data_IF_820091787051
#
_entry.id   IF_820091787051
#
_cell.length_a   1.000
_cell.length_b   1.000
_cell.length_c   1.000
_cell.angle_alpha   90.00
_cell.angle_beta   90.00
_cell.angle_gamma   90.00
#
_symmetry.space_group_name_H-M   'P 1'
#
loop_
_entity.id
_entity.type
_entity.pdbx_description
1 polymer ?
#
# COMPACT_ATOMS: atom_id res chain seq x y z
N UNK A 1 -9.55 -15.58 9.59
CA UNK A 1 -9.22 -14.61 10.85
C UNK A 1 -8.43 -15.72 11.76
N UNK A 2 -8.19 -17.18 11.52
CA UNK A 2 -7.20 -17.59 12.25
C UNK A 2 -5.62 -17.62 12.04
N UNK A 3 -5.67 -17.05 10.46
CA UNK A 3 -4.07 -17.43 9.62
C UNK A 3 -3.32 -15.79 10.39
N UNK A 4 -4.20 -15.08 10.18
CA UNK A 4 -3.50 -13.77 10.29
C UNK A 4 -2.74 -13.25 11.62
N UNK A 5 -3.53 -14.10 12.49
CA UNK A 5 -3.05 -14.35 14.58
C UNK A 5 -1.83 -15.09 14.47
N UNK A 6 -1.55 -15.89 13.91
CA UNK A 6 -0.28 -17.08 13.47
C UNK A 6 1.12 -16.02 13.26
N UNK A 7 0.92 -15.49 11.97
CA UNK A 7 1.62 -14.46 11.80
C UNK A 7 2.67 -13.03 12.40
N UNK A 8 1.05 -12.50 13.01
CA UNK A 8 1.58 -11.54 14.30
C UNK A 8 2.30 -12.17 15.65
N UNK A 9 2.87 -13.57 15.75
CA UNK A 9 3.50 -13.89 16.92
C UNK A 9 4.65 -14.46 16.14
N UNK A 10 5.82 -13.80 14.70
CA UNK A 10 6.70 -14.70 14.26
C UNK A 10 7.74 -13.35 13.62
N UNK A 11 7.17 -12.15 13.98
CA UNK A 11 8.22 -10.94 13.89
C UNK A 11 7.71 -9.98 14.79
N UNK A 12 8.91 -10.02 15.71
CA UNK A 12 8.63 -8.83 16.29
C UNK A 12 9.36 -7.32 15.35
N UNK A 13 8.09 -6.95 15.39
CA UNK A 13 8.58 -5.69 14.56
C UNK A 13 8.94 -4.75 14.83
N UNK A 14 10.14 -4.26 15.06
CA UNK A 14 10.85 -3.63 15.58
C UNK A 14 10.20 -1.64 15.67
N UNK A 15 10.58 -1.25 16.62
CA UNK A 15 9.99 0.45 16.75
C UNK A 15 10.32 1.14 15.04
N UNK A 16 11.54 0.66 14.81
CA UNK A 16 12.51 1.10 13.26
C UNK A 16 12.08 0.90 12.19
N UNK A 17 10.90 -0.52 12.27
CA UNK A 17 10.22 -1.05 11.04
C UNK A 17 8.84 -0.24 10.54
N UNK A 18 8.17 0.66 12.02
CA UNK A 18 6.90 1.13 11.87
C UNK A 18 7.62 2.84 10.86
N UNK A 19 8.96 3.55 11.69
CA UNK A 19 9.45 4.52 11.04
C UNK A 19 9.34 4.96 9.86
N UNK A 20 10.20 2.93 9.13
CA UNK A 20 10.53 3.47 7.70
C UNK A 20 9.06 2.66 6.91
N UNK A 21 8.39 2.30 7.80
CA UNK A 21 7.30 1.99 7.16
C UNK A 21 6.14 3.35 6.52
N UNK A 22 6.08 4.14 7.55
CA UNK A 22 5.68 5.49 7.62
C UNK A 22 6.40 6.60 6.57
N UNK A 23 7.65 6.37 6.40
CA UNK A 23 8.46 7.35 5.79
C UNK A 23 8.74 7.07 4.38
N UNK A 24 8.52 5.75 4.15
CA UNK A 24 7.93 5.02 2.63
C UNK A 24 6.62 5.75 2.28
N UNK A 25 5.50 5.38 2.88
CA UNK A 25 4.56 5.64 2.56
C UNK A 25 3.88 7.06 2.17
N UNK A 26 4.66 8.13 2.53
CA UNK A 26 4.59 9.31 3.21
C UNK A 26 5.34 9.85 1.42
N UNK A 27 6.78 9.09 1.33
CA UNK A 27 7.36 9.43 -0.39
C UNK A 27 6.65 8.91 -1.23
N UNK A 28 5.79 7.31 -0.97
CA UNK A 28 4.40 7.34 -1.93
C UNK A 28 3.35 8.10 -2.35
N UNK A 29 3.15 9.09 -1.59
CA UNK A 29 2.02 10.01 -1.33
C UNK A 29 2.67 11.21 -2.17
N UNK A 30 4.03 11.68 -2.17
CA UNK A 30 4.36 12.71 -2.38
C UNK A 30 4.70 12.99 -4.16
N UNK A 31 4.88 11.39 -4.44
CA UNK A 31 4.68 10.51 -5.65
C UNK A 31 3.53 11.02 -6.68
N UNK A 32 2.99 10.88 -5.38
CA UNK A 32 1.10 10.78 -5.96
C UNK A 32 0.56 12.17 -6.63
N UNK A 33 0.86 12.83 -5.43
CA UNK A 33 0.29 14.46 -5.59
C UNK A 33 1.21 15.20 -6.84
N UNK A 34 2.78 14.77 -6.80
CA UNK A 34 3.51 15.28 -8.01
C UNK A 34 2.75 15.16 -9.73
N UNK A 35 2.38 13.50 -9.85
CA UNK A 35 1.37 13.17 -10.32
C UNK A 35 0.02 13.49 -10.83
N UNK A 36 -0.50 13.90 -9.85
CA UNK A 36 -2.22 14.66 -9.74
C UNK A 36 -2.01 16.18 -9.95
N UNK A 37 -0.83 17.00 -9.82
CA UNK A 37 -0.43 17.88 -9.68
C UNK A 37 -0.09 18.26 -11.57
N UNK A 38 0.76 17.17 -12.18
CA UNK A 38 1.25 16.62 -13.41
C UNK A 38 -0.24 16.84 -14.29
N UNK A 39 -1.24 16.15 -13.86
CA UNK A 39 -2.15 15.86 -14.23
C UNK A 39 -3.34 17.43 -14.48
N UNK A 40 -3.44 18.22 -13.80
CA UNK A 40 -4.29 19.47 -13.67
C UNK A 40 -3.73 20.18 -15.05
N UNK A 41 -2.06 20.33 -15.19
CA UNK A 41 -1.36 20.83 -16.24
C UNK A 41 -1.67 20.24 -17.57
N UNK A 42 -2.50 19.04 -18.23
CA UNK A 42 -2.05 18.43 -19.29
C UNK A 42 -3.85 18.88 -19.93
N UNK A 43 -3.51 19.48 -21.02
CA UNK A 43 -4.47 19.61 -21.87
C UNK A 43 -5.25 18.87 -23.14
N UNK A 44 -4.26 17.69 -23.41
CA UNK A 44 -4.62 17.12 -24.64
C UNK A 44 -4.81 15.62 -23.93
N UNK A 45 -5.40 15.10 -23.30
CA UNK A 45 -6.06 13.87 -22.68
C UNK A 45 -7.42 13.27 -23.13
N UNK A 46 -7.60 12.17 -23.45
CA UNK A 46 -8.81 11.13 -23.59
C UNK A 46 -9.40 11.73 -22.27
N UNK A 47 -11.11 12.40 -21.80
CA UNK A 47 -11.10 12.19 -20.53
C UNK A 47 -11.86 11.28 -19.59
N UNK A 48 -11.97 9.93 -20.43
CA UNK A 48 -12.31 9.38 -19.74
C UNK A 48 -11.40 8.19 -19.00
N UNK A 49 -10.24 7.81 -19.66
CA UNK A 49 -8.85 6.75 -19.42
C UNK A 49 -8.27 8.42 -18.17
N UNK A 50 -8.45 9.35 -18.56
CA UNK A 50 -7.96 10.41 -17.76
C UNK A 50 -8.17 10.99 -16.45
N UNK A 51 -10.06 10.72 -16.24
CA UNK A 51 -10.40 10.49 -15.00
C UNK A 51 -10.38 9.10 -14.21
N UNK A 52 -10.48 7.94 -15.16
CA UNK A 52 -9.99 6.98 -14.67
C UNK A 52 -8.27 6.50 -14.02
N UNK A 53 -7.46 7.16 -14.53
CA UNK A 53 -6.21 7.26 -13.83
C UNK A 53 -5.88 8.60 -12.28
N UNK A 54 -6.95 9.72 -12.65
CA UNK A 54 -6.99 10.12 -11.70
C UNK A 54 -7.54 9.80 -10.44
N UNK A 55 -8.92 8.82 -10.27
CA UNK A 55 -9.29 8.46 -9.66
C UNK A 55 -8.77 7.13 -9.12
N UNK A 56 -7.57 6.84 -9.78
CA UNK A 56 -7.21 5.02 -9.21
C UNK A 56 -5.96 6.08 -8.38
N UNK A 57 -5.06 7.24 -8.92
CA UNK A 57 -4.45 7.87 -7.28
C UNK A 57 -5.01 8.33 -6.68
N UNK A 58 -6.36 8.74 -6.34
CA UNK A 58 -7.17 9.71 -5.19
C UNK A 58 -7.04 8.24 -4.29
N UNK A 59 -7.30 7.11 -5.18
CA UNK A 59 -7.93 6.21 -3.93
C UNK A 59 -6.24 5.56 -3.40
N UNK A 60 -5.51 5.20 -3.72
CA UNK A 60 -3.90 5.10 -3.61
C UNK A 60 -3.67 5.90 -2.79
N UNK A 61 -4.08 7.07 -2.55
CA UNK A 61 -3.67 8.11 -1.94
C UNK A 61 -4.45 7.80 0.03
N UNK A 62 -5.70 7.60 -0.67
CA UNK A 62 -6.25 7.87 0.65
C UNK A 62 -5.61 5.73 1.13
N UNK A 63 -5.66 4.88 0.55
CA UNK A 63 -5.04 3.69 1.46
C UNK A 63 -3.81 3.98 1.95
N UNK A 64 -2.71 4.81 1.26
CA UNK A 64 -1.42 4.79 2.22
C UNK A 64 -1.57 5.56 3.41
N UNK A 65 -2.21 6.74 3.25
CA UNK A 65 -3.00 7.55 4.56
C UNK A 65 -3.52 6.73 5.87
N UNK A 66 -4.59 5.98 5.22
CA UNK A 66 -5.39 4.67 6.62
C UNK A 66 -3.88 3.69 6.74
N UNK A 67 -3.10 3.15 6.19
CA UNK A 67 -2.48 2.47 6.52
C UNK A 67 -1.43 3.32 7.44
N UNK A 68 -1.02 4.45 7.30
CA UNK A 68 0.05 5.06 7.91
C UNK A 68 -0.93 5.36 9.34
N UNK A 69 -1.98 5.31 9.67
CA UNK A 69 -3.00 5.71 10.88
C UNK A 69 -2.59 4.03 11.32
N UNK A 70 -3.11 3.45 10.74
CA UNK A 70 -3.16 2.21 11.94
C UNK A 70 -2.01 1.37 11.96
N UNK A 71 -0.75 1.81 11.27
CA UNK A 71 0.13 0.46 11.15
C UNK A 71 1.10 0.76 12.97
N UNK A 72 0.27 1.54 13.38
CA UNK A 72 1.08 1.24 14.83
C UNK A 72 0.29 0.77 15.93
N UNK A 73 -1.01 0.21 15.49
CA UNK A 73 -1.86 -0.50 16.28
C UNK A 73 -1.64 -2.20 15.80
N UNK A 74 -1.61 -2.09 14.55
CA UNK A 74 -2.03 -3.38 13.51
C UNK A 74 -1.00 -4.27 12.76
N UNK A 75 0.56 -3.31 12.61
CA UNK A 75 1.50 -3.90 11.90
C UNK A 75 1.59 -3.73 10.41
N UNK A 76 2.72 -3.67 10.47
CA UNK A 76 3.37 -3.72 8.96
C UNK A 76 2.78 -4.85 8.03
N UNK A 77 2.55 -6.07 8.35
CA UNK A 77 1.99 -7.07 7.99
C UNK A 77 0.55 -7.13 7.72
N UNK A 78 -0.17 -6.14 8.29
CA UNK A 78 -1.77 -6.04 8.30
C UNK A 78 -1.68 -4.68 7.44
N UNK A 79 -0.92 -3.59 7.57
CA UNK A 79 -1.27 -3.02 6.21
C UNK A 79 -0.71 -3.24 4.96
N UNK A 80 0.58 -4.18 4.94
CA UNK A 80 0.80 -4.98 3.74
C UNK A 80 -0.12 -5.24 3.11
N UNK A 81 -1.13 -6.43 4.05
CA UNK A 81 -2.26 -7.06 3.53
C UNK A 81 -3.85 -6.21 3.12
N UNK A 82 -3.67 -4.97 3.68
CA UNK A 82 -4.72 -3.94 3.01
C UNK A 82 -4.19 -3.73 1.70
N UNK A 83 -3.14 -3.04 1.67
CA UNK A 83 -2.32 -2.85 -0.01
C UNK A 83 -2.46 -3.64 -1.12
N UNK A 84 -2.12 -4.53 -0.64
CA UNK A 84 -2.46 -5.94 -1.31
C UNK A 84 -3.88 -6.38 -1.80
N UNK A 85 -5.05 -6.48 -0.63
CA UNK A 85 -6.27 -6.62 -1.16
C UNK A 85 -6.85 -5.44 -2.31
N UNK A 86 -6.27 -4.29 -1.87
CA UNK A 86 -6.87 -2.88 -2.81
C UNK A 86 -5.64 -2.67 -4.37
N UNK A 87 -5.14 -3.99 -4.50
CA UNK A 87 -4.60 -3.57 -5.71
C UNK A 87 -3.31 -3.34 -5.83
N UNK A 88 -2.44 -2.56 -4.95
CA UNK A 88 -1.16 -2.11 -5.64
C UNK A 88 -0.39 -3.43 -5.70
N UNK A 89 0.23 -3.40 -6.49
CA UNK A 89 1.74 -4.23 -7.08
C UNK A 89 2.57 -4.42 -6.32
N UNK A 90 2.87 -5.70 -6.36
CA UNK A 90 3.76 -6.26 -5.52
C UNK A 90 5.00 -6.00 -4.68
N UNK A 91 5.61 -5.14 -5.96
CA UNK A 91 7.28 -4.10 -5.90
C UNK A 91 6.54 -2.75 -4.95
N UNK A 92 5.47 -2.24 -5.34
CA UNK A 92 5.29 -1.04 -4.42
C UNK A 92 4.95 -1.49 -3.07
N UNK A 93 4.32 -2.22 -2.61
CA UNK A 93 3.85 -2.62 -1.53
C UNK A 93 5.62 -3.12 -0.67
N UNK A 94 6.23 -4.07 -1.55
CA UNK A 94 7.90 -4.03 -0.99
C UNK A 94 8.17 -3.28 -0.59
N UNK A 95 8.49 -1.88 -1.74
CA UNK A 95 9.17 -1.07 -1.16
C UNK A 95 9.00 -0.31 -0.40
N UNK A 96 7.46 -0.50 0.40
CA UNK A 96 6.94 0.50 1.19
C UNK A 96 7.19 -0.47 2.80
N UNK A 97 6.64 -1.69 2.35
CA UNK A 97 7.45 -2.48 3.71
C UNK A 97 8.28 -3.50 3.96
N UNK A 98 9.06 -2.81 3.04
CA UNK A 98 10.29 -4.08 3.11
C UNK A 98 10.28 -5.28 3.41
N UNK A 99 8.93 -6.07 2.78
CA UNK A 99 8.34 -7.30 3.22
C UNK A 99 9.01 -8.07 1.51
N UNK A 100 9.64 -9.15 2.08
CA UNK A 100 10.03 -10.08 0.60
C UNK A 100 9.15 -10.36 -0.29
N UNK A 101 9.54 -10.16 -1.76
CA UNK A 101 8.63 -10.43 -2.73
C UNK A 101 7.71 -11.92 -2.18
N UNK A 102 8.32 -12.76 -2.09
CA UNK A 102 7.75 -14.28 -2.05
C UNK A 102 6.89 -14.63 -0.65
N UNK A 103 7.07 -13.15 0.19
CA UNK A 103 6.34 -13.52 1.54
C UNK A 103 5.05 -12.96 0.72
N UNK A 104 5.22 -11.76 0.21
CA UNK A 104 4.15 -10.47 -0.47
C UNK A 104 3.12 -11.93 -0.98
N UNK A 105 4.16 -12.78 -1.75
CA UNK A 105 3.42 -13.58 -3.00
C UNK A 105 2.44 -14.60 -2.43
N UNK A 106 2.83 -14.52 -1.04
CA UNK A 106 2.15 -16.06 -0.65
C UNK A 106 1.09 -15.28 0.39
N UNK A 107 1.08 -13.83 0.65
CA UNK A 107 0.26 -13.73 1.11
C UNK A 107 -1.55 -13.08 -0.14
N UNK A 108 -0.65 -12.28 -0.96
CA UNK A 108 -1.79 -12.62 -2.08
C UNK A 108 -2.23 -13.50 -2.77
N UNK A 109 -2.11 -14.87 -2.25
CA UNK A 109 -2.37 -16.50 -2.57
C UNK A 109 -3.50 -16.14 -1.62
N UNK A 110 -2.66 -16.33 -0.48
CA UNK A 110 -3.93 -16.67 0.46
C UNK A 110 -5.03 -15.95 0.98
N UNK A 111 -4.66 -14.07 1.20
CA UNK A 111 -6.05 -13.73 0.46
C UNK A 111 -6.58 -13.60 -0.30
N UNK A 112 -6.59 -14.07 -1.58
CA UNK A 112 -7.11 -14.36 -2.70
C UNK A 112 -8.08 -15.67 -2.50
N UNK A 113 -8.02 -16.65 -2.34
CA UNK A 113 -8.60 -18.17 -1.76
C UNK A 113 -9.68 -17.74 -0.08
N UNK A 114 -9.18 -16.59 0.39
CA UNK A 114 -10.67 -16.21 1.28
C UNK A 114 -11.99 -15.25 1.03
N UNK A 115 -11.74 -14.59 -0.42
CA UNK A 115 -12.65 -14.26 -1.60
C UNK A 115 -13.48 -15.28 -1.70
#
# INVERSE_FOLDING_TARGET
>A
MLVLTKNKQAIEESHDDYKLFQFMCKLEMNHIYEALEGQRKNTHIDLDAHQEYVDTLVVQLNLLQYVVGIVHEEGVIYAASILVMHSFDLYTVHRITNLSIPFLRNLENTLSKEK
#
